data_IF_849908647090
#
_entry.id   IF_849908647090
#
_cell.length_a   1.000
_cell.length_b   1.000
_cell.length_c   1.000
_cell.angle_alpha   90.00
_cell.angle_beta   90.00
_cell.angle_gamma   90.00
#
_symmetry.space_group_name_H-M   'P 1'
#
loop_
_entity.id
_entity.type
_entity.pdbx_description
1 polymer ?
#
# COMPACT_ATOMS: atom_id res chain seq x y z
N UNK A 1 1.50 23.41 -12.48
CA UNK A 1 0.05 22.71 -11.92
C UNK A 1 0.10 22.58 -10.85
N UNK A 2 -1.24 22.83 -9.91
CA UNK A 2 -1.00 22.60 -8.38
C UNK A 2 -1.52 21.05 -7.90
N UNK A 3 -1.03 20.80 -7.11
CA UNK A 3 -1.44 18.93 -6.55
C UNK A 3 -3.06 19.30 -6.50
N UNK A 4 -3.74 20.29 -6.69
CA UNK A 4 -5.17 20.34 -6.56
C UNK A 4 -5.19 19.82 -7.76
N UNK A 5 -4.95 20.11 -9.22
CA UNK A 5 -5.11 20.23 -10.36
C UNK A 5 -4.77 18.24 -10.56
N UNK A 6 -3.47 18.48 -10.19
CA UNK A 6 -3.09 16.99 -10.67
C UNK A 6 -3.98 16.06 -10.15
N UNK A 7 -4.68 15.73 -8.80
CA UNK A 7 -5.32 14.96 -7.79
C UNK A 7 -6.80 14.48 -8.88
N UNK A 8 -7.62 16.20 -9.20
CA UNK A 8 -8.29 15.89 -10.10
C UNK A 8 -8.28 15.27 -11.61
N UNK A 9 -7.21 15.49 -11.79
CA UNK A 9 -6.86 14.43 -13.50
C UNK A 9 -6.43 12.84 -12.87
N UNK A 10 -5.93 12.65 -11.96
CA UNK A 10 -5.64 11.46 -11.47
C UNK A 10 -6.79 10.52 -10.95
N UNK A 11 -7.81 11.64 -10.44
CA UNK A 11 -8.94 10.88 -10.07
C UNK A 11 -10.04 10.78 -11.65
N UNK A 12 -9.88 11.59 -12.61
CA UNK A 12 -10.53 11.08 -13.62
C UNK A 12 -9.84 9.85 -14.13
N UNK A 13 -8.88 9.85 -13.92
CA UNK A 13 -8.49 8.51 -15.01
C UNK A 13 -8.80 7.33 -13.98
N UNK A 14 -8.64 7.60 -12.68
CA UNK A 14 -9.04 6.18 -11.88
C UNK A 14 -10.34 5.91 -12.42
N UNK A 15 -11.21 6.70 -12.15
CA UNK A 15 -12.74 6.53 -12.49
C UNK A 15 -13.08 6.41 -13.91
N UNK A 16 -12.11 6.81 -14.68
CA UNK A 16 -12.22 6.04 -16.34
C UNK A 16 -12.16 4.58 -16.80
N UNK A 17 -10.56 4.64 -16.11
CA UNK A 17 -10.17 2.45 -15.32
C UNK A 17 -11.22 1.91 -15.18
N UNK A 18 -12.19 2.26 -13.78
CA UNK A 18 -12.62 1.63 -12.97
C UNK A 18 -13.72 0.73 -13.72
N UNK A 19 -14.65 1.86 -14.69
CA UNK A 19 -15.89 1.39 -15.60
C UNK A 19 -15.53 1.18 -16.90
N UNK A 20 -13.88 1.64 -17.12
CA UNK A 20 -13.48 0.58 -18.40
C UNK A 20 -13.31 -1.01 -17.47
N UNK A 21 -13.44 -1.76 -16.69
CA UNK A 21 -13.14 -2.80 -15.82
C UNK A 21 -14.45 -2.85 -15.38
N UNK A 22 -15.92 -2.21 -15.81
CA UNK A 22 -17.26 -2.73 -14.99
C UNK A 22 -16.75 -2.52 -13.59
N UNK A 23 -16.09 -1.69 -13.09
CA UNK A 23 -16.06 -1.98 -11.62
C UNK A 23 -16.71 -0.05 -11.09
N UNK A 24 -16.63 0.44 -9.96
CA UNK A 24 -17.08 1.57 -9.43
C UNK A 24 -15.62 1.95 -9.12
N UNK A 25 -15.42 3.25 -9.01
CA UNK A 25 -14.71 4.04 -8.78
C UNK A 25 -13.99 4.28 -7.26
N UNK A 26 -15.20 4.03 -6.30
CA UNK A 26 -15.28 3.99 -4.75
C UNK A 26 -14.65 2.70 -4.31
N UNK A 27 -14.30 1.37 -5.07
CA UNK A 27 -13.39 0.40 -4.73
C UNK A 27 -12.12 0.18 -5.38
N UNK A 28 -11.70 1.69 -5.67
CA UNK A 28 -10.47 1.84 -5.59
C UNK A 28 -10.13 2.85 -4.85
N UNK A 29 -9.01 2.76 -3.92
CA UNK A 29 -8.30 3.50 -2.75
C UNK A 29 -6.75 4.37 -3.79
N UNK A 30 -7.15 5.49 -3.96
CA UNK A 30 -5.99 6.12 -3.97
C UNK A 30 -5.02 6.28 -3.02
N UNK A 31 -3.85 5.64 -3.08
CA UNK A 31 -2.85 6.34 -1.88
C UNK A 31 -1.81 7.49 -2.36
N UNK A 32 -1.85 8.84 -1.66
CA UNK A 32 -0.80 9.85 -2.24
C UNK A 32 0.18 9.26 -1.70
N UNK A 33 1.33 9.12 -2.51
CA UNK A 33 2.77 8.76 -1.68
C UNK A 33 3.69 9.89 -1.95
N UNK A 34 3.56 10.33 -0.87
CA UNK A 34 4.09 12.03 0.04
C UNK A 34 5.88 12.00 0.21
N UNK A 35 6.57 10.52 0.12
CA UNK A 35 7.76 10.58 0.36
C UNK A 35 8.81 11.21 -0.24
N UNK A 36 9.71 12.07 0.32
CA UNK A 36 10.11 13.49 -0.02
C UNK A 36 9.54 14.35 -0.19
N UNK A 37 8.17 14.26 0.08
CA UNK A 37 7.10 15.73 -0.33
C UNK A 37 7.07 16.48 1.13
N UNK A 38 7.49 17.93 0.77
CA UNK A 38 6.76 19.12 1.98
C UNK A 38 5.37 18.89 2.63
N UNK A 39 5.31 19.38 3.99
CA UNK A 39 4.09 19.03 4.44
C UNK A 39 2.99 19.99 4.14
N UNK A 40 3.43 21.28 3.18
CA UNK A 40 2.60 22.11 2.83
C UNK A 40 1.91 21.68 1.52
N UNK A 41 2.66 20.63 0.81
CA UNK A 41 2.17 19.86 -0.54
C UNK A 41 1.07 19.04 0.30
N UNK A 42 0.99 18.70 1.20
CA UNK A 42 0.45 17.44 1.57
C UNK A 42 -0.94 17.86 1.99
N UNK A 43 -0.52 19.60 3.41
CA UNK A 43 -2.03 20.10 3.25
C UNK A 43 -3.04 20.55 2.00
N UNK A 44 -2.33 20.65 1.15
CA UNK A 44 -2.84 21.09 0.01
C UNK A 44 -3.68 19.98 -0.70
N UNK A 45 -2.93 18.94 -0.43
CA UNK A 45 -3.44 17.57 -0.89
C UNK A 45 -4.63 17.59 -0.05
N UNK A 46 -4.67 17.57 1.58
CA UNK A 46 -6.21 17.69 2.23
C UNK A 46 -6.92 18.46 2.06
N UNK A 47 -7.01 19.64 1.49
CA UNK A 47 -7.62 20.49 0.96
C UNK A 47 -8.55 20.81 -0.28
N UNK A 48 -7.65 19.51 -1.41
CA UNK A 48 -8.07 19.12 -2.55
C UNK A 48 -8.74 16.90 -1.80
N UNK A 49 -9.11 16.81 -0.41
CA UNK A 49 -9.84 15.88 0.18
C UNK A 49 -9.29 14.62 -0.26
N UNK A 50 -7.57 14.89 -0.60
CA UNK A 50 -7.07 13.28 -0.09
C UNK A 50 -6.72 13.49 1.29
N UNK A 51 -7.15 12.24 2.02
CA UNK A 51 -6.93 11.70 2.82
C UNK A 51 -5.81 10.34 3.39
N UNK A 52 -5.85 9.53 2.14
CA UNK A 52 -4.37 8.07 2.70
C UNK A 52 -3.44 9.04 1.84
N UNK A 53 -1.74 8.61 2.71
CA UNK A 53 -1.01 9.50 2.17
C UNK A 53 -0.05 7.75 2.36
N UNK A 54 0.85 7.86 1.58
CA UNK A 54 1.57 6.63 1.29
C UNK A 54 3.34 7.10 1.74
N UNK A 55 3.96 6.55 2.98
CA UNK A 55 5.60 7.00 3.15
C UNK A 55 6.00 5.73 3.15
N UNK A 56 7.58 5.79 2.51
CA UNK A 56 8.69 4.82 2.27
C UNK A 56 9.38 4.73 3.47
N UNK A 57 9.62 5.83 4.30
CA UNK A 57 10.71 5.95 6.02
C UNK A 57 9.76 5.94 6.75
N UNK A 58 9.87 5.51 8.29
CA UNK A 58 8.98 5.88 9.54
C UNK A 58 9.54 7.56 9.92
N UNK A 59 11.12 7.78 9.88
CA UNK A 59 11.56 8.60 10.57
C UNK A 59 11.04 9.93 9.95
N UNK A 60 10.74 9.51 8.27
CA UNK A 60 10.35 10.74 7.51
C UNK A 60 8.46 10.97 7.40
N UNK A 61 8.40 9.75 7.99
CA UNK A 61 6.39 9.65 8.16
C UNK A 61 6.39 10.36 9.59
N UNK A 62 7.27 10.23 10.50
CA UNK A 62 6.93 10.36 12.19
C UNK A 62 7.10 11.99 12.14
N UNK A 63 7.75 12.67 11.85
CA UNK A 63 7.93 14.15 11.18
C UNK A 63 6.64 14.73 10.47
N UNK A 64 5.94 14.02 9.75
CA UNK A 64 4.84 14.44 8.91
C UNK A 64 3.49 14.42 9.61
N UNK A 65 3.33 13.19 10.10
CA UNK A 65 1.99 12.57 11.33
C UNK A 65 2.33 13.80 12.80
N UNK A 66 3.21 14.20 13.04
CA UNK A 66 3.52 14.99 14.24
C UNK A 66 3.46 16.05 14.10
N UNK A 67 3.62 16.96 12.83
CA UNK A 67 2.89 17.89 12.61
C UNK A 67 1.37 18.30 11.56
N UNK A 68 0.66 16.91 11.55
CA UNK A 68 -0.23 17.16 10.99
C UNK A 68 -1.52 16.45 11.96
N UNK A 69 -1.17 16.02 13.38
CA UNK A 69 -1.84 15.03 14.61
C UNK A 69 -3.60 16.00 14.58
N UNK A 70 -3.33 16.86 14.34
CA UNK A 70 -4.63 17.74 14.46
C UNK A 70 -5.56 17.59 13.27
N UNK A 71 -5.41 16.46 12.58
CA UNK A 71 -6.03 16.10 11.47
C UNK A 71 -6.64 14.90 11.36
N UNK A 72 -6.84 14.96 12.13
CA UNK A 72 -7.42 12.97 12.55
C UNK A 72 -8.17 12.44 11.40
N UNK A 73 -8.51 13.01 9.98
CA UNK A 73 -8.83 12.35 8.90
C UNK A 73 -7.69 11.49 7.97
N UNK A 74 -6.39 12.17 8.43
CA UNK A 74 -5.22 11.87 7.54
C UNK A 74 -5.61 9.93 7.85
N UNK A 75 -5.28 9.34 7.19
CA UNK A 75 -4.39 7.66 6.92
C UNK A 75 -3.27 7.62 6.85
N UNK A 76 -2.42 7.16 7.16
CA UNK A 76 -0.83 6.85 6.98
C UNK A 76 -0.92 5.59 6.55
N UNK A 77 0.14 4.97 5.47
CA UNK A 77 -0.07 4.06 4.75
C UNK A 77 1.53 3.61 4.40
N UNK A 78 2.38 2.76 5.32
CA UNK A 78 3.95 2.79 5.52
C UNK A 78 3.88 1.35 4.41
N UNK A 79 4.36 2.58 2.81
CA UNK A 79 4.75 1.40 1.78
C UNK A 79 5.98 1.09 1.14
N UNK A 80 6.84 1.37 2.11
CA UNK A 80 8.42 0.75 2.13
C UNK A 80 8.89 -0.21 2.60
N UNK A 81 9.85 -0.73 2.51
CA UNK A 81 10.66 -1.82 3.77
C UNK A 81 10.47 -1.41 4.86
N UNK A 82 10.49 -2.16 6.29
CA UNK A 82 9.96 -1.95 7.32
C UNK A 82 11.31 -2.45 8.29
N UNK A 83 12.23 -2.32 8.53
CA UNK A 83 13.26 -2.73 8.89
C UNK A 83 12.67 -3.06 10.72
N UNK A 84 13.38 -4.21 11.37
CA UNK A 84 12.80 -4.91 12.19
C UNK A 84 12.95 -4.25 13.56
N UNK A 85 13.74 -3.51 13.39
CA UNK A 85 14.41 -2.88 14.79
C UNK A 85 13.06 -0.86 15.23
N UNK A 86 12.96 -0.41 13.66
CA UNK A 86 11.42 0.25 13.77
C UNK A 86 10.52 -0.37 13.45
N UNK A 87 9.71 -1.56 13.56
CA UNK A 87 8.50 -1.93 13.68
C UNK A 87 7.65 -1.21 15.35
N UNK A 88 8.49 -0.79 16.27
CA UNK A 88 7.90 -0.47 16.98
C UNK A 88 7.30 0.79 17.24
N UNK A 89 7.52 1.98 16.36
CA UNK A 89 7.26 2.99 15.53
C UNK A 89 5.90 3.52 14.93
N UNK A 90 5.51 1.92 14.68
CA UNK A 90 4.33 2.03 14.06
C UNK A 90 2.65 1.73 14.69
N UNK A 91 2.49 0.87 15.39
CA UNK A 91 0.99 1.38 16.52
C UNK A 91 0.76 2.77 16.65
N UNK A 92 0.14 3.08 16.73
CA UNK A 92 -1.04 4.02 17.09
C UNK A 92 -0.75 5.05 15.78
N UNK A 93 0.92 5.59 14.72
CA UNK A 93 1.20 6.04 13.47
C UNK A 93 0.69 6.00 12.50
N UNK A 94 0.32 4.54 12.34
CA UNK A 94 0.01 4.17 10.72
C UNK A 94 -0.73 3.21 10.67
N UNK A 95 -1.87 3.36 10.02
CA UNK A 95 -3.39 2.55 9.85
C UNK A 95 -3.23 1.08 8.89
N UNK A 96 -1.62 1.16 8.26
CA UNK A 96 -1.68 0.48 7.01
C UNK A 96 -0.15 0.14 7.20
N UNK A 97 0.24 -1.24 7.23
CA UNK A 97 1.56 -1.62 6.33
C UNK A 97 1.79 -2.63 5.55
N UNK A 98 2.32 -2.06 4.58
CA UNK A 98 1.92 -2.94 3.07
C UNK A 98 3.23 -4.12 2.45
N UNK A 99 4.09 -3.54 3.35
CA UNK A 99 5.42 -4.63 3.57
C UNK A 99 5.80 -5.94 4.31
N UNK A 100 4.74 -6.55 4.85
CA UNK A 100 5.29 -7.23 5.78
C UNK A 100 5.79 -8.53 4.69
N UNK A 101 6.69 -8.98 4.87
CA UNK A 101 7.73 -10.27 3.91
C UNK A 101 8.06 -11.29 4.95
N UNK A 102 7.75 -11.57 6.19
CA UNK A 102 8.44 -12.79 6.97
C UNK A 102 7.74 -12.62 8.02
N UNK A 103 7.58 -13.76 8.97
CA UNK A 103 7.18 -14.23 10.15
C UNK A 103 7.86 -13.50 11.48
N UNK A 104 8.60 -13.21 11.61
CA UNK A 104 9.66 -12.80 12.20
C UNK A 104 9.40 -11.43 12.29
N UNK A 105 9.32 -10.50 11.27
CA UNK A 105 8.36 -9.10 11.14
C UNK A 105 6.96 -9.27 12.00
N UNK A 106 6.05 -9.80 11.43
CA UNK A 106 4.83 -10.06 12.02
C UNK A 106 4.82 -9.98 13.38
N UNK A 107 5.21 -11.65 14.19
CA UNK A 107 5.56 -11.64 15.32
C UNK A 107 6.31 -10.49 15.82
N UNK A 108 7.07 -9.64 15.63
CA UNK A 108 7.41 -8.36 16.14
C UNK A 108 6.42 -6.93 15.87
N UNK A 109 5.83 -7.10 15.21
CA UNK A 109 4.53 -6.17 14.67
C UNK A 109 3.20 -6.28 16.03
N UNK A 110 3.01 -7.88 16.07
CA UNK A 110 1.45 -7.87 16.90
C UNK A 110 1.89 -7.72 18.26
N UNK A 111 3.48 -8.28 18.45
CA UNK A 111 3.88 -7.99 20.11
C UNK A 111 4.15 -6.24 20.51
N UNK A 112 4.40 -5.42 19.40
CA UNK A 112 4.04 -3.70 19.60
C UNK A 112 2.60 -3.51 19.34
N UNK A 113 1.69 -4.07 18.83
CA UNK A 113 0.69 -3.29 19.15
C UNK A 113 -0.21 -4.42 20.45
N UNK A 114 -0.05 -5.12 20.75
CA UNK A 114 -0.16 -5.78 22.16
C UNK A 114 -0.11 -5.06 23.04
N UNK A 115 1.44 -4.43 23.26
CA UNK A 115 1.76 -3.46 24.33
C UNK A 115 0.90 -2.20 24.40
N UNK A 116 0.41 -1.58 22.76
CA UNK A 116 -0.02 -0.47 22.73
C UNK A 116 -1.42 -0.37 22.51
N UNK A 117 -2.06 -1.48 22.78
CA UNK A 117 -3.92 -1.76 22.14
C UNK A 117 -4.22 -1.11 20.98
N UNK A 118 -3.56 -1.53 20.13
CA UNK A 118 -3.58 -0.63 18.19
C UNK A 118 -3.81 -1.87 17.47
N UNK A 119 -4.95 -1.93 16.68
CA UNK A 119 -4.63 -2.65 15.53
C UNK A 119 -4.11 -1.91 14.35
N UNK A 120 -3.64 -2.85 13.71
CA UNK A 120 -2.78 -2.13 11.87
C UNK A 120 -3.44 -3.05 11.02
N UNK A 121 -3.74 -2.39 10.07
CA UNK A 121 -4.13 -3.79 8.59
C UNK A 121 -3.06 -4.24 7.60
N UNK A 122 -2.59 -5.18 7.63
CA UNK A 122 -1.52 -5.25 6.79
C UNK A 122 -1.64 -6.35 5.77
N UNK A 123 -0.36 -5.73 4.78
CA UNK A 123 -0.62 -6.60 3.37
C UNK A 123 0.52 -7.13 3.50
N UNK A 124 0.78 -8.42 2.74
CA UNK A 124 1.90 -9.02 2.55
C UNK A 124 2.38 -8.95 1.27
N UNK A 125 4.14 -7.94 1.23
CA UNK A 125 4.58 -7.85 -0.20
C UNK A 125 5.05 -9.34 -0.78
N UNK A 126 5.10 -9.35 -1.94
CA UNK A 126 4.88 -10.47 -3.17
C UNK A 126 6.05 -9.64 -3.99
N UNK A 127 6.98 -10.37 -4.06
CA UNK A 127 8.07 -10.35 -5.51
C UNK A 127 8.06 -11.46 -6.50
N UNK A 128 6.86 -10.85 -7.45
CA UNK A 128 6.74 -11.64 -8.58
C UNK A 128 7.85 -11.34 -9.86
N UNK A 129 8.69 -10.57 -9.64
CA UNK A 129 9.57 -10.07 -10.60
C UNK A 129 10.74 -10.86 -10.53
N UNK A 130 10.92 -11.33 -9.65
CA UNK A 130 12.29 -12.47 -9.71
C UNK A 130 13.50 -11.67 -9.47
N UNK A 131 13.49 -10.28 -9.16
CA UNK A 131 14.80 -9.90 -9.20
C UNK A 131 14.77 -9.77 -7.45
N UNK A 132 16.51 -10.07 -7.54
CA UNK A 132 16.82 -10.71 -6.00
C UNK A 132 17.25 -9.51 -4.95
N UNK A 133 17.40 -8.31 -5.37
CA UNK A 133 17.39 -7.01 -5.12
C UNK A 133 16.64 -6.54 -4.31
N UNK A 134 15.21 -7.21 -4.79
CA UNK A 134 13.77 -6.87 -4.13
C UNK A 134 12.98 -7.40 -3.02
N UNK A 135 12.96 -6.77 -1.97
CA UNK A 135 11.83 -6.93 -0.95
C UNK A 135 10.78 -7.91 -1.04
N UNK A 136 10.43 -8.58 -0.48
CA UNK A 136 8.77 -9.73 -1.23
C UNK A 136 9.11 -11.33 -1.21
N UNK A 137 8.11 -11.64 -0.47
CA UNK A 137 8.34 -13.22 -0.58
C UNK A 137 7.71 -13.46 -1.96
N UNK A 138 8.31 -14.34 -2.44
CA UNK A 138 8.42 -15.18 -4.03
C UNK A 138 7.70 -16.55 -4.10
N UNK A 139 7.64 -17.61 -2.88
CA UNK A 139 7.15 -18.81 -3.05
C UNK A 139 5.83 -18.93 -1.80
N UNK A 140 4.73 -19.49 -2.96
CA UNK A 140 3.28 -19.30 -1.92
C UNK A 140 3.34 -20.24 -0.68
N UNK A 141 4.23 -20.78 -0.46
CA UNK A 141 4.07 -21.63 0.89
C UNK A 141 4.52 -20.46 1.43
N UNK A 142 5.59 -20.09 1.43
CA UNK A 142 6.42 -18.75 1.76
C UNK A 142 4.46 -17.96 2.55
N UNK A 143 4.32 -17.61 1.73
CA UNK A 143 3.40 -16.64 1.75
C UNK A 143 2.06 -16.89 2.68
N UNK A 144 1.81 -17.97 2.17
CA UNK A 144 0.35 -18.79 3.28
C UNK A 144 0.91 -19.06 4.40
N UNK A 145 2.59 -19.54 5.03
CA UNK A 145 2.67 -19.52 6.20
C UNK A 145 2.69 -18.33 7.00
N UNK A 146 3.05 -16.77 6.10
CA UNK A 146 3.08 -15.79 6.56
C UNK A 146 1.37 -15.33 7.09
N UNK A 147 0.87 -15.56 6.14
CA UNK A 147 -0.36 -15.45 5.78
C UNK A 147 -1.65 -16.11 7.10
N UNK A 148 -1.31 -17.46 7.53
CA UNK A 148 -1.93 -18.17 8.71
C UNK A 148 -1.39 -17.31 9.95
N UNK A 149 -0.01 -17.01 10.14
CA UNK A 149 0.58 -16.76 11.55
C UNK A 149 0.28 -14.97 11.39
N UNK A 150 -0.31 -14.28 10.95
CA UNK A 150 -1.15 -12.83 10.62
C UNK A 150 -2.45 -13.45 11.50
N UNK A 151 -3.27 -14.13 10.55
CA UNK A 151 -4.46 -14.54 10.73
C UNK A 151 -4.40 -15.32 12.17
N UNK A 152 -3.59 -15.91 12.96
CA UNK A 152 -3.96 -16.43 13.95
C UNK A 152 -3.75 -15.11 15.23
N UNK A 153 -3.51 -13.99 15.37
CA UNK A 153 -3.09 -13.08 15.44
C UNK A 153 -4.10 -12.14 16.11
N UNK A 154 -4.07 -11.37 16.76
CA UNK A 154 -5.34 -10.63 17.33
C UNK A 154 -5.27 -9.18 16.63
N UNK A 155 -4.02 -8.71 16.68
CA UNK A 155 -3.93 -7.10 16.78
C UNK A 155 -3.81 -6.44 14.96
N UNK A 156 -2.74 -7.38 14.37
CA UNK A 156 -2.78 -7.24 12.85
C UNK A 156 -3.97 -7.84 12.19
N UNK A 157 -4.23 -6.93 11.53
CA UNK A 157 -5.42 -7.16 10.27
C UNK A 157 -5.25 -7.41 8.95
N UNK A 158 -5.48 -9.07 8.48
CA UNK A 158 -4.59 -9.30 7.28
C UNK A 158 -5.66 -9.06 6.42
N UNK A 159 -5.30 -8.12 5.25
CA UNK A 159 -5.84 -7.60 4.28
C UNK A 159 -5.97 -7.60 2.89
N UNK A 160 -4.77 -8.46 2.46
CA UNK A 160 -4.19 -8.92 1.50
C UNK A 160 -3.00 -9.12 0.71
N UNK A 161 -3.12 -8.31 -0.52
CA UNK A 161 -1.38 -8.51 -1.04
C UNK A 161 -1.07 -6.95 -1.06
N UNK A 162 0.25 -7.19 -1.43
CA UNK A 162 0.39 -5.94 -2.40
C UNK A 162 2.20 -6.38 -3.20
N UNK A 163 2.06 -5.71 -4.58
CA UNK A 163 3.27 -5.93 -4.80
C UNK A 163 3.61 -4.81 -5.34
N UNK A 164 5.27 -4.42 -6.10
CA UNK A 164 5.88 -3.50 -7.07
C UNK A 164 6.39 -4.37 -8.08
N UNK A 165 5.63 -4.45 -9.25
CA UNK A 165 6.91 -4.86 -10.54
C UNK A 165 8.03 -4.26 -10.82
N UNK A 166 9.23 -4.79 -11.54
CA UNK A 166 10.10 -4.11 -12.50
C UNK A 166 9.51 -3.59 -12.97
N UNK A 167 10.28 -2.11 -13.22
CA UNK A 167 9.78 -0.56 -13.97
C UNK A 167 10.21 -1.37 -15.26
N UNK A 168 9.69 -0.53 -16.44
CA UNK A 168 10.07 -1.45 -17.72
C UNK A 168 9.74 -2.89 -18.41
N UNK A 169 8.89 -3.52 -17.45
CA UNK A 169 8.63 -4.81 -17.82
C UNK A 169 7.64 -5.00 -19.41
N UNK A 170 6.67 -4.05 -19.60
CA UNK A 170 6.20 -3.38 -20.43
C UNK A 170 4.47 -3.92 -20.10
N UNK A 171 3.54 -3.84 -20.71
CA UNK A 171 2.00 -4.23 -20.56
C UNK A 171 1.84 -5.44 -20.03
N UNK A 172 2.15 -6.52 -21.50
CA UNK A 172 1.62 -7.37 -21.01
C UNK A 172 2.40 -8.33 -19.48
N UNK A 173 3.58 -8.09 -19.34
CA UNK A 173 4.55 -8.70 -18.29
C UNK A 173 3.97 -8.64 -16.79
N UNK A 174 3.33 -7.07 -17.01
CA UNK A 174 3.04 -6.50 -15.51
C UNK A 174 1.41 -6.59 -15.16
N UNK A 175 0.47 -7.09 -16.57
CA UNK A 175 -0.43 -7.55 -15.88
C UNK A 175 -0.08 -8.77 -15.32
N UNK A 176 0.48 -9.84 -16.11
CA UNK A 176 0.83 -11.30 -15.73
C UNK A 176 0.50 -11.14 -14.12
N UNK A 177 1.62 -10.22 -13.82
CA UNK A 177 1.73 -9.55 -12.34
C UNK A 177 0.74 -9.99 -11.60
N UNK A 178 -0.11 -8.62 -12.21
CA UNK A 178 -1.27 -8.39 -11.15
C UNK A 178 -2.32 -9.50 -11.39
N UNK A 179 -2.28 -10.08 -12.44
CA UNK A 179 -3.36 -11.41 -12.29
C UNK A 179 -2.72 -12.16 -11.40
N UNK A 180 -1.46 -12.88 -11.36
CA UNK A 180 -1.53 -13.69 -10.20
C UNK A 180 -1.40 -13.34 -8.81
N UNK A 181 -0.97 -12.41 -8.56
CA UNK A 181 -1.49 -11.64 -7.27
C UNK A 181 -2.73 -11.63 -6.88
N UNK A 182 -4.31 -11.30 -7.78
CA UNK A 182 -5.53 -11.45 -7.56
C UNK A 182 -5.53 -12.59 -7.48
N UNK A 183 -5.19 -13.60 -8.10
CA UNK A 183 -5.52 -15.65 -8.21
C UNK A 183 -4.82 -15.54 -6.54
N UNK A 184 -4.02 -15.24 -6.01
CA UNK A 184 -3.07 -15.50 -4.79
C UNK A 184 -3.97 -15.09 -4.04
N UNK A 185 -4.53 -13.80 -4.04
CA UNK A 185 -5.57 -13.33 -3.03
C UNK A 185 -7.09 -13.41 -2.65
N UNK A 186 -7.34 -14.07 -3.83
CA UNK A 186 -8.26 -14.66 -3.87
C UNK A 186 -8.23 -16.53 -3.17
N UNK A 187 -7.32 -17.02 -3.91
CA UNK A 187 -6.65 -18.17 -2.88
C UNK A 187 -6.59 -18.49 -1.32
N UNK A 188 -6.06 -17.24 -1.23
CA UNK A 188 -5.83 -17.07 0.29
C UNK A 188 -6.99 -17.12 1.33
N UNK A 189 -7.95 -16.13 0.65
CA UNK A 189 -8.81 -15.93 0.85
C UNK A 189 -10.08 -17.03 1.23
N UNK A 190 -10.08 -17.79 0.43
CA UNK A 190 -10.59 -19.16 -0.02
C UNK A 190 -10.16 -19.87 1.31
N UNK A 191 -8.89 -20.24 1.58
CA UNK A 191 -7.74 -21.53 2.28
C UNK A 191 -7.93 -20.46 4.20
N UNK A 192 -8.07 -19.19 3.78
CA UNK A 192 -8.01 -19.16 5.21
C UNK A 192 -9.56 -18.71 6.00
N UNK A 193 -10.15 -19.04 4.77
CA UNK A 193 -11.78 -18.27 5.20
C UNK A 193 -11.38 -17.09 5.89
N UNK A 194 -11.23 -16.19 5.08
CA UNK A 194 -11.54 -14.86 5.72
C UNK A 194 -12.03 -13.98 4.84
N UNK A 195 -12.87 -13.44 4.73
CA UNK A 195 -13.69 -12.47 3.86
C UNK A 195 -13.40 -10.99 3.95
N UNK A 196 -12.60 -10.94 4.71
CA UNK A 196 -11.59 -9.65 5.19
C UNK A 196 -10.05 -9.16 4.16
N UNK A 197 -9.91 -10.34 3.18
CA UNK A 197 -8.78 -10.44 2.77
C UNK A 197 -9.07 -10.11 0.96
N UNK A 198 -9.46 -8.45 0.34
CA UNK A 198 -10.02 -8.37 -0.13
C UNK A 198 -8.97 -7.16 -0.80
N UNK A 199 -8.01 -6.74 -0.15
CA UNK A 199 -6.87 -5.60 -0.47
C UNK A 199 -5.96 -6.17 -1.86
N UNK A 200 -5.69 -5.47 -2.67
CA UNK A 200 -4.70 -5.68 -3.70
C UNK A 200 -3.99 -4.45 -4.17
N UNK A 201 -2.77 -3.81 -3.68
CA UNK A 201 -2.13 -2.80 -3.68
C UNK A 201 -0.98 -2.77 -4.14
N UNK A 202 -0.90 -2.78 -5.50
CA UNK A 202 -0.62 -2.81 -7.11
C UNK A 202 -1.07 -1.83 -8.03
N UNK A 203 0.17 -1.22 -8.75
CA UNK A 203 -0.22 -0.34 -9.69
C UNK A 203 0.29 1.09 -9.07
N UNK A 204 1.19 1.90 -10.03
CA UNK A 204 1.60 3.48 -9.52
C UNK A 204 1.80 4.31 -10.83
N UNK A 205 2.10 5.28 -10.79
CA UNK A 205 2.00 6.35 -11.68
C UNK A 205 1.82 5.73 -13.38
N UNK A 206 3.02 4.96 -13.84
CA UNK A 206 3.54 4.31 -14.96
C UNK A 206 2.12 2.90 -15.52
N UNK A 207 1.82 2.63 -14.30
CA UNK A 207 0.76 1.09 -14.80
C UNK A 207 -0.54 1.10 -13.80
N UNK A 208 -0.39 2.03 -13.06
CA UNK A 208 -2.18 2.40 -12.87
C UNK A 208 -3.17 1.72 -13.02
N UNK A 209 -3.45 1.79 -14.38
CA UNK A 209 -4.43 2.09 -15.24
C UNK A 209 -4.59 0.15 -15.42
N UNK A 210 -3.72 -0.34 -16.44
CA UNK A 210 -3.63 -1.84 -15.93
C UNK A 210 -3.77 -2.44 -14.51
N UNK A 211 -3.47 -1.99 -13.58
CA UNK A 211 -3.54 -3.12 -11.98
C UNK A 211 -5.17 -2.61 -11.88
N UNK A 212 -5.95 -1.42 -12.31
CA UNK A 212 -7.45 -1.19 -12.00
C UNK A 212 -7.82 -2.10 -13.03
N UNK A 213 -7.59 -2.76 -13.95
CA UNK A 213 -8.18 -3.37 -15.22
C UNK A 213 -7.92 -4.99 -14.62
N UNK A 214 -6.79 -5.14 -13.93
CA UNK A 214 -6.11 -6.70 -13.26
C UNK A 214 -7.00 -6.72 -11.74
N UNK A 215 -7.64 -5.53 -11.09
CA UNK A 215 -8.07 -5.55 -9.91
C UNK A 215 -7.63 -5.26 -8.68
N UNK A 216 -6.65 -4.23 -8.90
CA UNK A 216 -6.33 -3.26 -7.70
C UNK A 216 -7.12 -2.71 -6.75
N UNK A 217 -7.05 -2.43 -5.42
CA UNK A 217 -8.31 -1.72 -4.75
C UNK A 217 -7.35 -0.61 -4.39
N UNK A 218 -6.07 -0.72 -4.10
CA UNK A 218 -5.55 0.46 -3.85
C UNK A 218 -4.37 0.78 -5.10
N UNK A 219 -4.12 1.87 -5.17
CA UNK A 219 -2.99 2.61 -6.24
C UNK A 219 -2.04 3.32 -5.91
N UNK A 220 -0.67 3.45 -5.89
CA UNK A 220 -0.71 4.18 -5.04
C UNK A 220 0.60 5.37 -5.85
N UNK A 221 0.26 6.56 -6.36
CA UNK A 221 0.78 7.91 -7.06
C UNK A 221 1.40 8.74 -6.64
N UNK A 222 2.39 8.97 -7.03
CA UNK A 222 3.76 10.11 -6.18
C UNK A 222 3.67 10.97 -7.41
N UNK A 223 4.47 11.14 -8.34
CA UNK A 223 5.05 11.91 -9.38
C UNK A 223 3.99 12.54 -9.59
N UNK A 224 2.62 11.97 -10.40
CA UNK A 224 1.68 12.64 -10.92
C UNK A 224 0.77 13.51 -10.15
N UNK A 225 1.02 13.50 -8.90
CA UNK A 225 0.49 14.50 -8.14
C UNK A 225 1.04 15.12 -7.36
N UNK A 226 2.14 15.34 -6.71
CA UNK A 226 3.15 16.11 -6.40
C UNK A 226 4.27 16.31 -7.18
N UNK A 227 4.01 16.18 -8.58
CA UNK A 227 5.51 16.10 -9.67
C UNK A 227 6.91 15.76 -9.49
N UNK A 228 8.00 16.19 -10.04
CA UNK A 228 9.01 15.46 -10.18
C UNK A 228 9.79 15.78 -8.34
N UNK A 229 10.71 15.05 -8.13
CA UNK A 229 11.53 14.94 -6.56
C UNK A 229 12.60 16.67 -7.08
N UNK A 230 11.89 17.66 -6.22
CA UNK A 230 13.67 18.87 -6.15
C UNK A 230 14.68 17.93 -6.05
N UNK A 231 15.24 17.67 -6.71
CA UNK A 231 16.56 17.41 -7.03
C UNK A 231 17.63 17.84 -5.76
N UNK A 232 17.69 17.67 -4.66
CA UNK A 232 18.65 18.11 -3.77
C UNK A 232 20.22 17.39 -4.16
#
# INVERSE_FOLDING_TARGET
MSVKDNLEKVKQQITQAAFQSGRTPEEIQLIAVSKTKSVELIKEALSAKQTAFGENRIQEALGKIEVLKNSPEVEWHLIGHLQKNKAKFCPGYFQWIHSVESIELAKILEARCDLTNKNINVLIQVNLSREESKSGLQEWDEILRVAEYISSGRWLKFRGLMTIPAPNLGEFRTRKIFEQIREWRDKLRDELDSPGITELSMGMTADYNWAIQEGATMIRVGTAIFGSREQQ
#
